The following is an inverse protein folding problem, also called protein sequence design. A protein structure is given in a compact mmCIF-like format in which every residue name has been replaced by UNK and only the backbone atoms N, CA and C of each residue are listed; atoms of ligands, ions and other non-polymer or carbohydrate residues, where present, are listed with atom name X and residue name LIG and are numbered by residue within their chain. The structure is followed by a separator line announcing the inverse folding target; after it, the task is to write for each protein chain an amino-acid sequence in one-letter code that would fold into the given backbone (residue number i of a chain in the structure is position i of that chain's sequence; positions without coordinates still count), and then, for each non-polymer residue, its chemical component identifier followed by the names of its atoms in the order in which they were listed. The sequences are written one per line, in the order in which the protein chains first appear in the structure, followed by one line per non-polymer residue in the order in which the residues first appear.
data_IF_428139704681
#
_entry.id   IF_428139704681
#
_cell.length_a   1.000
_cell.length_b   1.000
_cell.length_c   1.000
_cell.angle_alpha   90.00
_cell.angle_beta   90.00
_cell.angle_gamma   90.00
#
_symmetry.space_group_name_H-M   'P 1'
#
loop_
_entity.id
_entity.type
_entity.pdbx_description
1 polymer ?
#
# COMPACT_ATOMS: atom_id res chain seq x y z
N UNK A 1 2.01 -2.36 -24.99
CA UNK A 1 1.25 -1.78 -25.18
C UNK A 1 -0.10 -1.28 -24.20
N UNK A 2 -0.77 -0.57 -23.83
CA UNK A 2 -1.93 -0.27 -22.56
C UNK A 2 -2.49 0.82 -23.35
N UNK A 3 -3.75 0.21 -23.16
CA UNK A 3 -4.67 0.89 -23.31
C UNK A 3 -5.73 0.90 -22.22
N UNK A 4 -6.14 2.52 -21.72
CA UNK A 4 -6.90 2.55 -20.53
C UNK A 4 -7.96 3.06 -21.26
N UNK A 5 -9.30 2.48 -20.80
CA UNK A 5 -11.05 3.05 -21.63
C UNK A 5 -11.78 3.27 -19.94
N UNK A 6 -12.85 3.64 -20.50
CA UNK A 6 -13.96 4.11 -18.96
C UNK A 6 -14.22 2.61 -19.61
N UNK A 7 -14.73 2.50 -17.78
CA UNK A 7 -15.23 1.19 -17.41
C UNK A 7 -16.63 0.82 -18.11
N UNK A 8 -17.31 1.27 -18.50
CA UNK A 8 -18.52 1.33 -19.58
C UNK A 8 -18.22 0.65 -20.83
N UNK A 9 -16.69 0.86 -21.75
CA UNK A 9 -16.01 0.45 -22.67
C UNK A 9 -15.34 -1.03 -22.58
N UNK A 10 -14.83 -1.48 -21.39
CA UNK A 10 -14.40 -1.95 -20.44
C UNK A 10 -13.91 -3.60 -21.31
N UNK A 11 -15.29 -3.91 -21.70
CA UNK A 11 -15.77 -5.26 -21.40
C UNK A 11 -15.45 -5.82 -22.85
N UNK A 12 -15.93 -4.26 -24.34
CA UNK A 12 -15.75 -4.67 -25.51
C UNK A 12 -14.53 -4.65 -26.08
N UNK A 13 -14.06 -3.61 -25.43
CA UNK A 13 -11.97 -3.40 -25.19
C UNK A 13 -11.71 -4.53 -25.18
N UNK A 14 -11.89 -5.33 -23.86
CA UNK A 14 -11.58 -6.75 -23.45
C UNK A 14 -11.36 -8.06 -24.31
N UNK A 15 -12.81 -8.08 -24.98
CA UNK A 15 -13.45 -8.78 -26.02
C UNK A 15 -12.57 -8.89 -27.40
N UNK A 16 -12.30 -7.47 -27.72
CA UNK A 16 -11.95 -7.00 -29.05
C UNK A 16 -10.31 -7.47 -29.03
N UNK A 17 -9.46 -7.06 -28.04
CA UNK A 17 -8.08 -7.14 -28.02
C UNK A 17 -7.59 -8.35 -27.33
N UNK A 18 -8.33 -8.51 -26.07
CA UNK A 18 -7.47 -9.98 -25.29
C UNK A 18 -8.75 -11.02 -25.14
N UNK A 19 -9.20 -11.34 -26.22
CA UNK A 19 -10.14 -12.47 -26.14
C UNK A 19 -9.80 -13.43 -25.23
N UNK A 20 -10.78 -13.83 -24.05
CA UNK A 20 -10.70 -15.50 -23.70
C UNK A 20 -9.44 -15.17 -22.37
N UNK A 21 -9.03 -14.10 -22.06
CA UNK A 21 -8.10 -14.08 -21.36
C UNK A 21 -8.73 -13.55 -19.95
N UNK A 22 -7.51 -14.22 -18.97
CA UNK A 22 -8.42 -13.73 -17.97
C UNK A 22 -8.64 -12.24 -17.65
N UNK A 23 -9.72 -11.74 -16.60
CA UNK A 23 -9.70 -10.35 -16.01
C UNK A 23 -9.32 -10.21 -14.79
N UNK A 24 -8.64 -9.48 -14.00
CA UNK A 24 -7.79 -9.22 -13.23
C UNK A 24 -8.81 -7.84 -12.66
N UNK A 25 -9.28 -8.16 -11.30
CA UNK A 25 -9.81 -6.69 -10.40
C UNK A 25 -9.43 -6.39 -9.10
N UNK A 26 -8.62 -5.52 -9.08
CA UNK A 26 -7.80 -4.97 -7.53
C UNK A 26 -8.65 -4.08 -6.87
N UNK A 27 -8.48 -3.70 -5.66
CA UNK A 27 -9.01 -2.44 -5.03
C UNK A 27 -8.51 -1.81 -4.94
N UNK A 28 -8.79 0.41 -5.43
CA UNK A 28 -7.47 1.00 -4.90
C UNK A 28 -8.54 2.36 -4.45
N UNK A 29 -7.57 2.96 -3.88
CA UNK A 29 -8.29 4.10 -3.16
C UNK A 29 -9.59 4.92 -4.08
N UNK A 30 -11.10 4.90 -3.65
CA UNK A 30 -11.99 5.07 -4.50
C UNK A 30 -12.33 4.36 -5.46
N UNK A 31 -12.31 3.30 -5.84
CA UNK A 31 -12.86 2.55 -6.45
C UNK A 31 -11.91 1.10 -6.68
N UNK A 32 -12.89 0.63 -7.90
CA UNK A 32 -12.08 -0.73 -8.17
C UNK A 32 -10.96 -0.58 -9.59
N UNK A 33 -9.65 -0.88 -9.86
CA UNK A 33 -9.39 -1.12 -10.80
C UNK A 33 -9.39 -2.98 -11.80
N UNK A 34 -9.87 -2.36 -13.08
CA UNK A 34 -9.95 -3.73 -13.70
C UNK A 34 -8.92 -3.66 -15.03
N UNK A 35 -8.29 -5.16 -15.20
CA UNK A 35 -7.20 -5.13 -16.09
C UNK A 35 -7.52 -6.37 -16.88
N UNK A 36 -7.33 -6.62 -18.24
CA UNK A 36 -7.06 -7.90 -18.93
C UNK A 36 -5.54 -7.60 -19.54
N UNK A 37 -4.83 -8.89 -19.60
CA UNK A 37 -3.85 -8.88 -21.01
C UNK A 37 -3.63 -10.06 -22.21
N UNK A 38 -3.71 -9.58 -22.93
CA UNK A 38 -2.79 -10.71 -24.70
C UNK A 38 -1.23 -10.38 -24.37
N UNK A 39 -0.84 -11.62 -23.73
CA UNK A 39 0.96 -11.21 -24.10
C UNK A 39 1.36 -11.42 -25.06
N UNK A 40 0.52 -12.36 -25.84
CA UNK A 40 1.06 -12.25 -27.20
C UNK A 40 1.16 -11.57 -28.00
N UNK A 41 0.36 -10.86 -27.89
CA UNK A 41 -0.16 -9.40 -28.90
C UNK A 41 0.79 -8.31 -27.98
N UNK A 42 0.97 -8.37 -26.61
CA UNK A 42 2.19 -7.14 -26.08
C UNK A 42 0.33 -6.41 -25.84
N UNK A 43 -0.16 -6.32 -25.48
CA UNK A 43 -1.27 -5.65 -25.38
C UNK A 43 -2.40 -5.78 -23.61
N UNK A 44 -2.29 -4.65 -23.07
CA UNK A 44 -2.66 -4.65 -21.74
C UNK A 44 -4.04 -3.64 -22.22
N UNK A 45 -5.14 -3.66 -21.39
CA UNK A 45 -6.53 -3.35 -21.46
C UNK A 45 -6.62 -2.87 -19.86
N UNK A 46 -7.06 -1.48 -19.44
CA UNK A 46 -7.45 -0.88 -18.02
C UNK A 46 -8.66 -0.16 -18.14
N UNK A 47 -9.09 -0.35 -17.22
CA UNK A 47 -10.46 0.83 -16.99
C UNK A 47 -10.72 1.17 -15.05
N UNK A 48 -11.28 2.27 -15.12
CA UNK A 48 -11.18 2.54 -12.92
C UNK A 48 -12.87 2.42 -13.69
N UNK A 49 -13.24 1.81 -12.13
CA UNK A 49 -14.45 1.72 -11.41
C UNK A 49 -14.58 2.76 -10.37
N UNK A 50 -15.54 3.62 -9.97
CA UNK A 50 -15.62 4.19 -8.57
C UNK A 50 -16.29 3.20 -7.55
N UNK A 51 -17.00 2.25 -8.39
CA UNK A 51 -17.77 1.19 -7.46
C UNK A 51 -16.47 0.30 -6.82
N UNK A 52 -16.88 -0.71 -5.55
CA UNK A 52 -16.20 -1.59 -4.98
C UNK A 52 -16.02 -2.94 -5.53
N UNK A 53 -15.41 -3.03 -5.47
CA UNK A 53 -14.84 -4.65 -5.94
C UNK A 53 -15.78 -5.61 -6.37
N UNK A 54 -16.44 -5.79 -5.25
CA UNK A 54 -17.82 -6.93 -5.50
C UNK A 54 -18.43 -6.66 -6.48
N UNK A 55 -18.90 -5.52 -6.48
CA UNK A 55 -20.04 -5.29 -7.42
C UNK A 55 -19.88 -5.12 -8.68
N UNK A 56 -18.29 -4.54 -8.94
CA UNK A 56 -17.56 -4.86 -10.23
C UNK A 56 -17.32 -6.05 -10.57
N UNK A 57 -16.85 -6.96 -9.63
CA UNK A 57 -16.55 -8.49 -10.31
C UNK A 57 -17.81 -8.84 -10.69
N UNK A 58 -18.93 -8.89 -10.11
CA UNK A 58 -19.93 -9.15 -10.40
C UNK A 58 -21.07 -8.66 -11.88
N UNK A 59 -20.47 -7.34 -12.09
CA UNK A 59 -21.17 -7.24 -12.97
C UNK A 59 -20.18 -7.84 -14.26
N UNK A 60 -18.97 -7.65 -14.03
CA UNK A 60 -18.15 -8.60 -15.19
C UNK A 60 -18.19 -9.82 -15.25
N UNK A 61 -18.54 -10.67 -14.51
CA UNK A 61 -18.94 -12.21 -14.61
C UNK A 61 -20.22 -12.13 -15.27
N UNK A 62 -21.31 -11.27 -14.90
CA UNK A 62 -22.34 -11.17 -15.91
C UNK A 62 -22.11 -10.50 -17.29
N UNK A 63 -21.31 -10.11 -17.70
CA UNK A 63 -20.88 -9.53 -18.91
C UNK A 63 -20.07 -10.88 -20.00
N UNK A 64 -19.69 -11.95 -19.12
CA UNK A 64 -19.22 -13.08 -19.49
C UNK A 64 -17.60 -13.03 -19.60
N UNK A 65 -17.42 -12.48 -19.03
CA UNK A 65 -15.76 -12.40 -18.18
C UNK A 65 -15.22 -13.36 -17.24
N UNK A 66 -14.18 -14.08 -17.70
CA UNK A 66 -13.60 -14.62 -16.35
C UNK A 66 -13.24 -13.98 -15.89
N UNK A 67 -13.25 -13.81 -14.28
CA UNK A 67 -13.03 -12.72 -12.89
C UNK A 67 -12.10 -13.30 -12.15
N UNK A 68 -10.74 -12.64 -11.91
CA UNK A 68 -10.11 -13.20 -10.85
C UNK A 68 -9.40 -11.63 -10.21
N UNK A 69 -9.44 -12.15 -8.35
CA UNK A 69 -9.19 -11.12 -8.03
C UNK A 69 -7.32 -10.98 -8.15
N UNK A 70 -6.52 -9.77 -8.22
CA UNK A 70 -4.92 -9.77 -8.59
C UNK A 70 -4.67 -8.19 -9.30
N UNK A 71 -3.87 -8.23 -9.46
CA UNK A 71 -2.87 -7.15 -10.31
C UNK A 71 -1.90 -7.75 -11.73
N UNK A 72 -1.90 -7.32 -12.36
CA UNK A 72 -0.88 -7.31 -13.32
C UNK A 72 0.81 -6.95 -12.89
N UNK A 73 1.75 -6.95 -12.01
CA UNK A 73 2.85 -6.43 -11.73
C UNK A 73 4.19 -6.88 -12.91
N UNK A 74 4.59 -5.36 -13.15
CA UNK A 74 5.96 -5.98 -13.80
C UNK A 74 6.91 -6.84 -13.24
N UNK A 75 7.52 -7.76 -13.77
CA UNK A 75 8.78 -8.60 -13.66
C UNK A 75 9.63 -7.48 -12.45
N UNK A 76 10.20 -6.42 -12.82
CA UNK A 76 10.94 -5.38 -12.48
C UNK A 76 10.31 -4.91 -11.72
N UNK A 77 8.99 -4.69 -11.45
CA UNK A 77 8.46 -3.74 -10.38
C UNK A 77 8.70 -4.20 -8.94
N UNK A 78 9.63 -2.98 -7.90
CA UNK A 78 9.38 -3.57 -6.84
C UNK A 78 7.99 -4.13 -6.54
N UNK A 79 7.79 -5.03 -5.38
CA UNK A 79 6.26 -5.50 -4.98
C UNK A 79 5.71 -4.91 -4.28
N UNK A 80 5.13 -3.26 -4.97
CA UNK A 80 4.92 -2.29 -4.71
C UNK A 80 3.34 -2.29 -4.55
N UNK A 81 2.62 -2.86 -3.46
CA UNK A 81 1.72 -2.15 -2.74
C UNK A 81 1.44 -3.41 -1.23
N UNK A 82 2.25 -3.45 -0.80
CA UNK A 82 1.79 -3.60 0.88
C UNK A 82 1.16 -2.85 1.65
N UNK A 83 -0.04 -2.88 2.19
CA UNK A 83 -0.70 -2.04 2.86
C UNK A 83 0.78 -1.39 4.00
N UNK A 84 0.98 -0.56 3.92
CA UNK A 84 2.33 0.46 4.61
C UNK A 84 1.81 0.63 5.97
N UNK A 85 2.67 0.55 6.86
CA UNK A 85 1.96 1.07 8.43
C UNK A 85 3.02 2.04 8.65
N UNK A 86 2.74 3.16 9.01
CA UNK A 86 3.94 3.92 9.81
C UNK A 86 3.95 4.34 11.53
N UNK A 87 5.03 3.76 11.61
CA UNK A 87 5.22 4.08 13.63
C UNK A 87 5.95 5.54 13.55
N UNK A 88 5.40 6.49 14.27
CA UNK A 88 5.82 7.86 14.98
C UNK A 88 5.98 7.74 16.37
N UNK A 89 7.19 7.75 16.65
CA UNK A 89 7.82 7.08 18.25
C UNK A 89 8.15 8.73 18.49
N UNK A 90 7.75 9.67 19.42
CA UNK A 90 8.17 10.81 19.99
C UNK A 90 8.74 10.24 21.60
N UNK A 91 10.14 11.10 21.25
CA UNK A 91 10.58 10.88 22.50
C UNK A 91 11.28 11.73 23.27
N UNK A 92 12.02 11.76 24.46
CA UNK A 92 12.65 12.53 25.02
C UNK A 92 14.16 12.47 24.70
N UNK A 93 14.86 13.56 24.56
CA UNK A 93 16.55 13.50 24.74
C UNK A 93 17.08 14.24 26.02
N UNK A 94 18.39 14.60 25.92
CA UNK A 94 18.87 15.23 26.84
C UNK A 94 19.10 17.28 26.56
N UNK A 95 18.40 16.97 25.42
CA UNK A 95 18.38 18.18 24.50
C UNK A 95 17.10 18.68 24.73
N UNK A 96 16.96 20.39 24.96
CA UNK A 96 15.65 21.00 25.51
C UNK A 96 14.71 20.76 24.61
N UNK A 97 14.72 19.85 23.68
CA UNK A 97 13.70 19.68 22.26
C UNK A 97 13.56 17.92 22.36
N UNK A 98 11.61 17.64 22.25
CA UNK A 98 11.24 16.17 22.16
C UNK A 98 12.02 15.67 20.47
N UNK A 99 12.43 14.47 20.67
CA UNK A 99 12.66 13.94 19.50
C UNK A 99 11.28 12.99 18.89
N UNK A 100 11.73 12.85 17.44
CA UNK A 100 10.30 12.86 16.68
C UNK A 100 11.34 11.14 15.21
N UNK A 101 10.84 10.31 15.74
CA UNK A 101 11.29 8.84 15.23
C UNK A 101 10.35 8.56 14.19
N UNK A 102 10.23 8.39 13.09
CA UNK A 102 9.26 7.98 12.03
C UNK A 102 9.81 7.08 11.04
N UNK A 103 9.44 5.27 10.63
CA UNK A 103 9.65 4.57 9.89
C UNK A 103 8.54 3.75 9.43
N UNK A 104 8.53 3.07 8.20
CA UNK A 104 7.50 2.24 7.37
C UNK A 104 7.50 0.68 7.61
N UNK A 105 6.67 0.17 7.83
CA UNK A 105 6.77 -1.37 7.87
C UNK A 105 5.60 -1.81 7.19
N UNK A 106 6.32 -2.71 6.27
CA UNK A 106 5.27 -3.82 5.05
C UNK A 106 3.69 -4.73 6.20
N UNK A 107 3.91 -4.63 7.32
CA UNK A 107 2.74 -5.39 8.18
C UNK A 107 2.43 -4.23 9.84
N UNK A 108 1.11 -4.70 9.96
CA UNK A 108 0.90 -3.76 11.34
C UNK A 108 2.15 -4.03 12.59
N UNK A 109 2.94 -3.13 13.16
CA UNK A 109 4.04 -3.43 14.20
C UNK A 109 3.61 -3.27 15.39
N UNK A 110 3.88 -4.12 16.47
CA UNK A 110 3.87 -3.47 17.94
C UNK A 110 4.82 -2.67 18.23
N UNK A 111 4.82 -1.94 19.42
CA UNK A 111 5.14 -1.01 19.97
C UNK A 111 6.23 -1.21 20.36
N UNK A 112 6.50 -2.49 20.69
CA UNK A 112 7.93 -3.05 20.59
C UNK A 112 8.26 -3.32 19.81
N UNK A 113 8.33 -3.92 18.73
CA UNK A 113 9.00 -3.65 17.68
C UNK A 113 9.44 -2.48 16.71
N UNK A 114 8.38 -1.69 16.90
CA UNK A 114 8.59 0.04 16.73
C UNK A 114 10.22 0.71 17.73
N UNK A 115 9.94 0.18 18.61
CA UNK A 115 11.05 1.17 19.60
C UNK A 115 12.23 -0.09 19.32
N UNK A 116 11.93 -1.39 19.21
CA UNK A 116 13.28 -1.85 19.02
C UNK A 116 14.03 -1.40 17.41
N UNK A 117 13.49 -1.25 16.54
CA UNK A 117 13.83 -0.81 14.93
C UNK A 117 14.54 0.00 15.12
N UNK A 118 13.16 1.53 16.39
CA UNK A 118 14.24 3.29 16.66
C UNK A 118 15.71 2.21 17.54
N UNK A 119 16.02 1.91 18.32
CA UNK A 119 17.16 1.34 18.81
C UNK A 119 18.03 0.96 18.20
N UNK A 120 17.70 -0.04 17.25
CA UNK A 120 19.03 -0.54 16.42
C UNK A 120 19.37 0.67 15.29
N UNK A 121 18.46 1.81 14.94
CA UNK A 121 18.47 2.63 14.08
C UNK A 121 19.83 3.61 15.22
N UNK A 122 19.06 3.75 16.27
CA UNK A 122 20.26 4.97 17.36
C UNK A 122 21.81 4.02 17.55
N UNK A 123 22.02 2.95 17.43
CA UNK A 123 22.80 1.90 17.58
C UNK A 123 24.01 2.00 16.63
N UNK A 124 23.40 1.76 15.18
CA UNK A 124 24.11 1.83 14.29
C UNK A 124 24.56 3.31 13.82
N UNK A 125 23.90 4.18 14.19
CA UNK A 125 24.33 5.90 14.09
C UNK A 125 25.28 6.01 14.59
N UNK A 126 25.33 5.91 15.86
CA UNK A 126 26.01 5.90 17.09
C UNK A 126 25.56 7.08 17.70
N UNK A 127 23.98 7.74 17.65
CA UNK A 127 23.43 8.18 18.60
C UNK A 127 22.90 8.11 19.82
N UNK A 128 23.27 6.28 20.69
CA UNK A 128 23.23 5.85 21.58
C UNK A 128 24.82 5.00 22.19
N UNK A 129 24.72 5.17 23.38
CA UNK A 129 26.00 4.29 23.81
C UNK A 129 25.54 3.16 24.25
N UNK A 130 26.72 2.19 24.00
CA UNK A 130 25.98 0.79 24.59
C UNK A 130 25.24 0.84 25.66
N UNK A 131 23.91 0.95 26.03
CA UNK A 131 23.27 1.24 26.65
C UNK A 131 22.27 -0.26 26.60
N UNK A 132 21.59 -1.21 27.51
CA UNK A 132 20.61 -1.67 27.03
C UNK A 132 19.30 -1.17 26.85
N UNK A 133 18.67 -2.42 25.90
CA UNK A 133 16.79 -1.59 25.40
C UNK A 133 16.19 -1.31 26.06
N UNK A 134 16.52 -1.90 27.82
CA UNK A 134 15.31 -1.83 28.60
C UNK A 134 15.41 -0.35 29.22
N UNK A 135 16.78 0.07 29.71
CA UNK A 135 17.73 1.46 29.79
C UNK A 135 17.63 2.49 28.83
N UNK A 136 17.66 2.23 27.77
CA UNK A 136 17.26 3.22 26.54
C UNK A 136 15.54 3.65 26.44
N UNK A 137 14.67 2.70 26.91
CA UNK A 137 13.24 2.77 26.91
C UNK A 137 12.90 3.85 28.34
N UNK A 138 13.69 3.58 29.13
CA UNK A 138 13.16 4.19 30.22
C UNK A 138 14.09 5.48 30.17
N UNK A 139 15.26 6.13 29.66
CA UNK A 139 15.38 7.03 29.26
C UNK A 139 14.66 8.22 28.12
N UNK A 140 14.53 7.15 27.25
CA UNK A 140 13.53 8.34 26.44
C UNK A 140 11.83 8.50 26.54
N UNK A 141 11.59 7.88 27.33
CA UNK A 141 9.69 8.04 27.87
C UNK A 141 9.00 7.71 26.63
N UNK A 142 9.29 6.78 25.59
CA UNK A 142 8.73 6.57 24.52
C UNK A 142 7.05 6.90 24.49
N UNK A 143 6.39 7.42 23.64
CA UNK A 143 4.87 7.53 23.02
C UNK A 143 4.82 7.03 21.23
N UNK A 144 4.31 6.13 21.22
CA UNK A 144 4.32 5.57 20.09
C UNK A 144 3.11 5.35 19.46
N UNK A 145 2.77 5.75 18.06
CA UNK A 145 2.01 5.72 17.38
C UNK A 145 1.60 5.00 15.99
N UNK A 146 1.40 4.49 15.85
CA UNK A 146 1.12 3.22 14.41
C UNK A 146 0.08 3.41 13.71
N UNK A 147 -0.01 4.03 12.49
CA UNK A 147 -0.81 4.26 11.10
C UNK A 147 -1.20 3.60 10.26
N UNK A 148 -2.49 2.90 10.27
CA UNK A 148 -2.77 1.95 9.49
C UNK A 148 -3.18 3.01 7.92
N UNK A 149 -2.86 1.60 7.07
CA UNK A 149 -2.96 2.26 5.67
C UNK A 149 -4.31 2.97 5.21
N UNK A 150 -5.30 2.91 5.99
CA UNK A 150 -6.94 3.56 5.65
C UNK A 150 -6.87 4.94 6.35
N UNK A 151 -5.69 5.00 7.82
CA UNK A 151 -5.96 6.43 8.29
C UNK A 151 -4.87 7.28 7.72
N UNK A 152 -3.81 6.82 6.69
CA UNK A 152 -2.83 7.45 6.21
C UNK A 152 -3.79 8.16 4.93
N UNK A 153 -4.49 7.10 4.30
CA UNK A 153 -5.45 7.82 2.96
C UNK A 153 -6.21 8.38 3.53
N UNK A 154 -7.27 8.73 4.86
CA UNK A 154 -7.62 9.46 5.30
C UNK A 154 -6.73 10.76 5.45
N UNK A 155 -6.17 11.01 6.41
CA UNK A 155 -5.12 11.89 6.40
C UNK A 155 -4.52 13.24 5.15
N UNK A 156 -4.08 12.11 4.13
CA UNK A 156 -4.07 12.44 2.88
C UNK A 156 -5.15 13.43 2.37
N UNK A 157 -6.27 12.72 2.20
CA UNK A 157 -7.20 12.99 1.41
C UNK A 157 -7.88 14.31 2.33
N UNK A 158 -7.32 14.42 3.34
CA UNK A 158 -8.02 15.54 4.27
C UNK A 158 -7.05 16.89 4.05
N UNK A 159 -6.26 16.68 3.24
CA UNK A 159 -5.07 17.94 2.94
C UNK A 159 -5.11 18.64 1.81
N UNK A 160 -6.03 17.78 0.82
CA UNK A 160 -6.41 18.63 -0.61
C UNK A 160 -7.47 19.31 -0.76
N UNK A 161 -7.98 19.53 0.60
CA UNK A 161 -8.65 20.86 0.50
C UNK A 161 -8.33 22.26 0.87
#
# INVERSE_FOLDING_TARGET
MTLDVPFDGFVAAAKRLANGQPTFVTPESGGTRVSCADTGKGIRVVAYSPKDLDPVAEELRKAGLDVTEGRWIPDDAPAASGDVYVAAIAYRTDSTQPGLWVDAFPQLPTSVQAITSMYEEFRETGQVAEVPLEEFVRLAEPTVVVLSPPELRGFAAGKDC
#
